data_IF_847874665745
#
_entry.id   IF_847874665745
#
_cell.length_a   1.000
_cell.length_b   1.000
_cell.length_c   1.000
_cell.angle_alpha   90.00
_cell.angle_beta   90.00
_cell.angle_gamma   90.00
#
_symmetry.space_group_name_H-M   'P 1'
#
loop_
_entity.id
_entity.type
_entity.pdbx_description
1 polymer ?
#
# COMPACT_ATOMS: atom_id res chain seq x y z
N UNK A 1 -7.61 -26.68 -14.02
CA UNK A 1 -8.60 -25.40 -14.96
C UNK A 1 -8.16 -24.80 -13.10
N UNK A 2 -7.62 -23.35 -13.88
CA UNK A 2 -8.02 -22.31 -13.12
C UNK A 2 -9.34 -21.83 -12.30
N UNK A 3 -9.41 -21.34 -10.90
CA UNK A 3 -10.73 -20.98 -10.47
C UNK A 3 -10.77 -19.88 -10.44
N UNK A 4 -11.87 -18.64 -10.73
CA UNK A 4 -11.77 -17.60 -10.15
C UNK A 4 -12.40 -16.97 -8.85
N UNK A 5 -11.46 -16.34 -8.51
CA UNK A 5 -11.57 -16.60 -6.40
C UNK A 5 -12.18 -14.46 -6.44
N UNK A 6 -12.91 -14.37 -5.42
CA UNK A 6 -13.40 -13.23 -5.26
C UNK A 6 -12.49 -12.61 -4.31
N UNK A 7 -12.51 -11.35 -4.54
CA UNK A 7 -11.34 -10.21 -3.62
C UNK A 7 -11.64 -10.30 -2.42
N UNK A 8 -12.87 -10.64 -2.13
CA UNK A 8 -12.83 -9.96 -0.58
C UNK A 8 -12.33 -10.53 0.64
N UNK A 9 -11.72 -10.35 1.39
CA UNK A 9 -10.85 -10.52 2.50
C UNK A 9 -9.40 -11.35 2.24
N UNK A 10 -9.68 -11.01 0.62
CA UNK A 10 -7.75 -11.93 0.16
C UNK A 10 -6.56 -10.25 0.16
N UNK A 11 -6.80 -9.28 0.44
CA UNK A 11 -6.10 -8.50 0.32
C UNK A 11 -4.94 -8.01 1.73
N UNK A 12 -4.01 -8.72 2.08
CA UNK A 12 -2.83 -8.46 2.70
C UNK A 12 -2.03 -6.88 2.75
N UNK A 13 -2.13 -5.97 3.68
CA UNK A 13 -1.59 -4.79 3.68
C UNK A 13 -0.02 -4.39 4.81
N UNK A 14 0.64 -4.52 4.69
CA UNK A 14 1.97 -4.64 5.37
C UNK A 14 3.00 -3.62 5.28
N UNK A 15 3.15 -2.53 6.58
CA UNK A 15 3.94 -1.58 6.62
C UNK A 15 5.13 -1.73 7.52
N UNK A 16 6.15 -1.17 6.73
CA UNK A 16 7.52 -1.50 7.42
C UNK A 16 8.05 0.09 7.51
N UNK A 17 8.67 0.28 8.62
CA UNK A 17 9.32 1.26 9.35
C UNK A 17 10.56 1.40 8.92
N UNK A 18 11.16 0.14 8.63
CA UNK A 18 12.24 -0.02 8.80
C UNK A 18 12.74 -0.64 6.75
N UNK A 19 13.63 -0.29 5.82
CA UNK A 19 14.18 -0.42 5.02
C UNK A 19 14.75 -1.82 4.96
N UNK A 20 13.47 -2.91 3.50
CA UNK A 20 14.16 -4.35 3.65
C UNK A 20 15.38 -4.10 3.12
N UNK A 21 16.49 -5.51 3.53
CA UNK A 21 17.55 -5.30 2.91
C UNK A 21 17.57 -5.53 1.28
N UNK A 22 16.61 -6.00 0.35
CA UNK A 22 16.36 -5.71 -0.59
C UNK A 22 14.73 -5.43 -1.21
N UNK A 23 14.50 -4.40 -1.89
CA UNK A 23 12.94 -3.51 -1.06
C UNK A 23 12.26 -4.14 -2.42
N UNK A 24 13.27 -4.60 -3.72
CA UNK A 24 12.36 -5.33 -4.68
C UNK A 24 12.25 -6.78 -4.26
N UNK A 25 12.79 -7.38 -3.81
CA UNK A 25 12.26 -8.43 -3.44
C UNK A 25 12.65 -9.48 -1.57
N UNK A 26 11.60 -8.37 -1.03
CA UNK A 26 12.26 -8.52 0.86
C UNK A 26 11.51 -9.92 0.85
N UNK A 27 12.04 -10.49 2.16
CA UNK A 27 11.86 -11.62 2.63
C UNK A 27 10.65 -12.09 3.62
N UNK A 28 10.32 -13.24 3.26
CA UNK A 28 8.86 -13.81 4.69
C UNK A 28 9.45 -13.19 5.59
N UNK A 29 10.18 -12.90 6.54
CA UNK A 29 10.43 -12.94 8.04
C UNK A 29 10.77 -11.44 7.90
N UNK A 30 11.10 -10.82 7.11
CA UNK A 30 10.82 -9.20 7.14
C UNK A 30 9.04 -8.79 6.81
N UNK A 31 8.57 -9.13 6.21
CA UNK A 31 7.31 -8.73 5.86
C UNK A 31 6.23 -9.08 6.95
N UNK A 32 6.78 -10.47 7.65
CA UNK A 32 6.02 -11.17 8.70
C UNK A 32 6.25 -10.05 9.97
N UNK A 33 7.60 -9.70 10.43
CA UNK A 33 7.51 -8.71 11.60
C UNK A 33 7.05 -7.27 11.36
N UNK A 34 6.24 -6.89 9.92
CA UNK A 34 6.02 -5.79 10.12
C UNK A 34 4.51 -5.81 10.42
N UNK A 35 4.28 -4.58 10.41
CA UNK A 35 2.88 -4.24 11.20
C UNK A 35 1.75 -4.13 9.63
N UNK A 36 1.05 -5.48 9.51
CA UNK A 36 -0.07 -5.65 9.41
C UNK A 36 -1.47 -4.71 9.47
N UNK A 37 -2.03 -4.07 8.20
CA UNK A 37 -3.15 -2.91 8.16
C UNK A 37 -4.15 -3.24 8.04
N UNK A 38 -4.48 -4.17 6.74
CA UNK A 38 -5.52 -4.67 6.65
C UNK A 38 -6.90 -5.22 7.01
N UNK A 39 -7.05 -5.13 8.45
CA UNK A 39 -8.19 -5.05 9.09
C UNK A 39 -8.30 -3.55 9.99
N UNK A 40 -7.07 -2.68 9.38
CA UNK A 40 -7.62 -1.25 10.35
C UNK A 40 -7.89 -0.08 9.19
N UNK A 41 -7.78 -0.40 7.49
CA UNK A 41 -7.92 0.11 6.73
C UNK A 41 -9.42 -0.06 6.05
N UNK A 42 -9.99 1.31 5.66
CA UNK A 42 -11.17 0.85 5.19
C UNK A 42 -11.14 0.81 3.87
N UNK A 43 -11.89 -0.22 3.32
CA UNK A 43 -11.55 -0.65 2.15
C UNK A 43 -11.90 0.32 0.80
N UNK A 44 -12.99 1.20 1.26
CA UNK A 44 -13.96 2.00 -0.06
C UNK A 44 -12.83 3.07 -0.15
N UNK A 45 -11.24 3.59 0.66
CA UNK A 45 -10.89 4.65 0.26
C UNK A 45 -9.37 4.20 0.49
N UNK A 46 -9.18 2.69 0.08
CA UNK A 46 -7.80 1.83 0.22
C UNK A 46 -6.97 2.23 -0.99
N UNK A 47 -6.34 2.90 -1.68
CA UNK A 47 -5.56 3.28 -2.79
C UNK A 47 -4.18 2.99 -2.66
N UNK A 48 -3.81 1.40 -3.60
CA UNK A 48 -2.31 1.53 -3.47
C UNK A 48 -2.14 0.42 -4.59
N UNK A 49 -1.64 1.33 -5.76
CA UNK A 49 -1.62 0.75 -7.22
C UNK A 49 -0.85 1.66 -7.87
N UNK A 50 -0.56 0.74 -9.13
CA UNK A 50 0.00 1.73 -10.60
C UNK A 50 -1.43 2.72 -10.59
N UNK A 51 -1.03 3.94 -11.24
CA UNK A 51 -2.04 4.61 -12.01
C UNK A 51 -1.14 4.86 -13.38
N UNK A 52 -2.09 5.91 -14.36
CA UNK A 52 -1.58 5.86 -15.48
C UNK A 52 -0.32 6.33 -15.84
N UNK A 53 0.63 5.70 -16.56
CA UNK A 53 2.05 6.44 -16.80
C UNK A 53 1.87 7.87 -17.60
N UNK A 54 3.30 8.25 -17.23
CA UNK A 54 3.63 9.92 -18.30
C UNK A 54 3.28 9.42 -20.09
N UNK A 55 2.80 10.19 -20.52
CA UNK A 55 2.57 10.04 -22.06
C UNK A 55 3.43 11.14 -22.55
N UNK A 56 4.01 10.63 -23.61
CA UNK A 56 5.13 11.40 -24.31
C UNK A 56 4.57 11.50 -25.61
N UNK A 57 3.97 12.52 -26.28
CA UNK A 57 3.11 12.87 -27.49
C UNK A 57 4.01 13.67 -28.48
N UNK A 58 4.67 12.97 -29.58
CA UNK A 58 5.13 13.91 -30.76
C UNK A 58 4.46 13.93 -32.15
N UNK A 59 4.54 14.80 -32.64
CA UNK A 59 4.40 14.66 -34.25
C UNK A 59 5.07 15.19 -34.69
N UNK A 60 5.48 14.16 -36.13
CA UNK A 60 6.62 14.72 -36.90
C UNK A 60 5.99 15.73 -38.28
N UNK A 61 6.69 16.47 -38.52
CA UNK A 61 6.64 17.46 -39.22
C UNK A 61 5.60 17.02 -40.67
N UNK A 62 5.58 15.92 -41.03
CA UNK A 62 4.51 15.85 -42.57
C UNK A 62 3.84 14.27 -41.89
N UNK A 63 3.43 14.69 -40.43
CA UNK A 63 2.26 13.80 -40.15
C UNK A 63 1.52 14.64 -39.35
N UNK A 64 -0.11 13.69 -39.97
CA UNK A 64 -1.43 13.99 -39.56
C UNK A 64 -1.78 13.84 -37.98
N UNK A 65 -1.16 13.08 -37.48
CA UNK A 65 -1.22 12.08 -36.39
C UNK A 65 -0.28 12.47 -35.17
N UNK A 66 -0.38 12.10 -33.84
CA UNK A 66 0.50 11.91 -32.62
C UNK A 66 1.16 10.60 -33.17
N UNK A 67 2.54 10.71 -32.27
CA UNK A 67 3.17 9.32 -32.52
C UNK A 67 3.18 9.17 -30.56
N UNK A 68 2.52 8.28 -30.11
CA UNK A 68 2.32 8.34 -28.42
C UNK A 68 3.16 7.71 -27.99
N UNK A 69 4.05 7.62 -26.84
CA UNK A 69 5.02 6.57 -26.45
C UNK A 69 4.45 7.11 -24.78
N UNK A 70 4.79 5.62 -24.19
CA UNK A 70 4.68 5.48 -22.27
C UNK A 70 6.12 5.85 -21.65
N UNK A 71 5.64 7.11 -20.92
CA UNK A 71 6.66 7.44 -20.21
C UNK A 71 7.40 6.64 -18.58
N UNK A 72 7.08 7.50 -17.97
CA UNK A 72 7.58 6.86 -16.37
C UNK A 72 6.54 6.25 -15.83
N UNK A 73 6.35 5.01 -14.94
CA UNK A 73 5.50 4.60 -14.25
C UNK A 73 5.28 5.10 -13.00
N UNK A 74 3.67 5.52 -12.54
CA UNK A 74 3.37 6.45 -11.81
C UNK A 74 2.53 4.76 -10.73
N UNK A 75 2.72 5.72 -9.33
CA UNK A 75 1.99 4.94 -8.29
C UNK A 75 0.97 5.53 -7.48
N UNK A 76 -0.04 5.13 -7.11
CA UNK A 76 -0.60 6.02 -6.02
C UNK A 76 -0.37 5.26 -4.50
N UNK A 77 -0.40 5.95 -3.40
CA UNK A 77 -0.95 5.63 -1.92
C UNK A 77 -2.07 6.26 -0.87
N UNK A 78 -2.63 5.67 -0.66
CA UNK A 78 -4.05 6.70 0.42
C UNK A 78 -4.42 5.26 0.99
N UNK A 79 -4.91 5.96 2.55
CA UNK A 79 -5.59 4.93 3.12
C UNK A 79 -6.29 5.89 4.39
N UNK A 80 -7.67 5.22 5.12
CA UNK A 80 -8.30 5.59 6.10
C UNK A 80 -7.79 4.43 6.99
N UNK A 81 -7.36 5.26 8.04
CA UNK A 81 -6.96 4.01 8.92
C UNK A 81 -7.99 4.39 9.77
N UNK A 82 -8.68 3.11 10.70
CA UNK A 82 -9.21 3.49 12.56
C UNK A 82 -8.49 3.41 13.59
N UNK A 83 -9.10 4.56 14.61
CA UNK A 83 -8.57 4.43 15.84
C UNK A 83 -9.17 3.30 16.35
N UNK A 84 -8.38 2.77 17.10
CA UNK A 84 -8.30 2.02 18.53
C UNK A 84 -7.99 2.63 19.94
N UNK A 85 -9.40 2.35 20.54
CA UNK A 85 -9.63 2.40 21.89
C UNK A 85 -9.79 1.49 22.83
N UNK A 86 -9.13 1.68 23.88
CA UNK A 86 -9.47 0.87 25.12
C UNK A 86 -10.89 0.66 25.51
N UNK A 87 -11.76 -0.38 25.80
CA UNK A 87 -12.98 -0.09 26.93
C UNK A 87 -12.82 0.69 28.05
N UNK A 88 -12.18 1.00 28.47
CA UNK A 88 -11.52 1.56 29.72
C UNK A 88 -10.92 2.94 29.51
N UNK A 89 -11.35 3.41 28.39
CA UNK A 89 -10.57 5.12 27.81
C UNK A 89 -9.04 4.93 27.17
N UNK A 90 -8.40 5.69 26.76
CA UNK A 90 -7.16 5.58 26.25
C UNK A 90 -7.06 4.94 25.14
N UNK A 91 -5.50 5.35 24.70
CA UNK A 91 -5.23 4.50 23.13
C UNK A 91 -4.99 2.91 23.30
N UNK A 92 -5.32 1.78 22.34
CA UNK A 92 -4.57 0.40 22.63
C UNK A 92 -3.54 0.73 21.94
N UNK A 93 -2.36 0.66 22.63
CA UNK A 93 -1.25 0.82 22.26
C UNK A 93 -0.78 -0.49 20.86
N UNK A 94 -1.09 -1.76 21.42
CA UNK A 94 -0.82 -2.43 20.34
C UNK A 94 -1.68 -2.69 19.36
N UNK A 95 -2.63 -2.35 19.11
CA UNK A 95 -3.90 -2.02 17.58
C UNK A 95 -3.41 -0.83 16.72
N UNK A 96 -2.63 0.00 17.84
CA UNK A 96 -2.01 1.35 17.31
C UNK A 96 -0.84 1.73 16.48
N UNK A 97 -0.51 0.73 16.14
CA UNK A 97 1.36 0.73 15.47
C UNK A 97 1.24 1.20 14.20
N UNK A 98 0.04 1.00 13.52
CA UNK A 98 0.30 1.27 11.89
C UNK A 98 -0.38 2.88 11.99
N UNK A 99 -1.29 3.75 13.17
CA UNK A 99 -1.13 4.84 13.46
C UNK A 99 0.05 5.35 13.64
N UNK A 100 0.52 4.77 14.47
CA UNK A 100 1.91 5.30 15.50
C UNK A 100 2.91 5.66 14.16
N UNK A 101 3.04 4.94 13.26
CA UNK A 101 4.09 4.95 12.16
C UNK A 101 3.66 5.88 11.12
N UNK A 102 2.32 6.46 11.20
CA UNK A 102 1.85 7.37 10.16
C UNK A 102 1.72 8.57 10.44
N UNK A 103 1.12 8.69 11.49
CA UNK A 103 0.46 9.44 12.45
C UNK A 103 1.89 11.30 12.10
N UNK A 104 3.04 10.91 11.89
CA UNK A 104 3.85 12.55 11.61
C UNK A 104 4.33 12.01 10.33
N UNK A 105 4.25 13.22 9.70
CA UNK A 105 4.05 13.86 8.29
C UNK A 105 5.59 13.63 7.94
N UNK A 106 6.38 13.16 6.78
CA UNK A 106 7.75 13.02 6.06
C UNK A 106 8.41 12.24 6.89
N UNK A 107 7.52 10.54 6.84
CA UNK A 107 8.25 9.43 7.66
C UNK A 107 8.48 8.54 6.08
N UNK A 108 9.32 8.32 5.92
CA UNK A 108 9.78 6.99 4.78
C UNK A 108 9.24 5.89 5.29
N UNK A 109 8.53 5.14 4.58
CA UNK A 109 7.55 3.38 4.91
C UNK A 109 8.08 2.96 3.58
N UNK A 110 8.05 1.71 3.84
CA UNK A 110 8.16 0.85 3.14
C UNK A 110 6.19 0.02 2.80
N UNK A 111 5.58 -0.22 1.68
CA UNK A 111 4.20 -0.68 2.05
C UNK A 111 4.43 -2.18 1.12
N UNK A 112 3.84 -3.12 1.46
CA UNK A 112 3.93 -4.08 0.32
C UNK A 112 2.47 -4.97 0.15
N UNK A 113 1.55 -5.28 -0.70
CA UNK A 113 0.11 -5.73 -0.83
C UNK A 113 0.64 -6.88 -1.54
N UNK A 114 -0.32 -8.24 -1.52
CA UNK A 114 -0.69 -9.29 -1.91
C UNK A 114 -2.18 -9.13 -1.58
N UNK A 115 -2.63 -9.81 -3.02
CA UNK A 115 -4.22 -10.20 -3.40
C UNK A 115 -4.41 -11.59 -4.70
N UNK A 116 -3.80 -12.56 -3.79
CA UNK A 116 -4.34 -13.68 -4.28
C UNK A 116 -5.16 -14.75 -3.70
N UNK A 117 -5.24 -15.86 -4.14
CA UNK A 117 -5.92 -16.95 -3.37
C UNK A 117 -6.26 -16.76 -1.72
N UNK A 118 -5.01 -16.56 -0.86
CA UNK A 118 -5.03 -16.71 0.36
C UNK A 118 -5.69 -15.96 0.95
N UNK A 119 -5.91 -15.83 2.10
CA UNK A 119 -6.62 -14.79 3.20
C UNK A 119 -5.88 -13.41 3.64
N UNK A 120 -6.08 -12.24 4.10
CA UNK A 120 -5.34 -11.47 4.36
C UNK A 120 -4.71 -11.67 5.56
N UNK A 121 -5.30 -12.36 6.65
CA UNK A 121 -4.48 -12.75 8.08
C UNK A 121 -3.25 -13.79 7.19
N UNK A 122 -3.28 -14.38 6.34
CA UNK A 122 -2.39 -15.70 6.16
C UNK A 122 -0.96 -15.21 6.01
N UNK A 123 0.38 -15.55 6.74
CA UNK A 123 1.40 -15.51 7.01
C UNK A 123 1.61 -15.19 5.71
N UNK A 124 3.08 -14.07 5.10
CA UNK A 124 3.97 -13.96 3.86
C UNK A 124 4.51 -15.23 4.04
N UNK A 125 4.97 -15.97 3.11
CA UNK A 125 5.87 -16.94 2.26
C UNK A 125 6.95 -17.02 1.01
N UNK A 126 7.71 -17.29 1.54
CA UNK A 126 8.51 -17.34 0.20
C UNK A 126 7.80 -17.73 -0.95
N UNK A 127 7.72 -16.62 -2.05
CA UNK A 127 6.80 -16.95 -3.42
C UNK A 127 5.71 -16.67 -3.37
N UNK A 128 5.13 -16.14 -2.38
CA UNK A 128 4.36 -15.24 -2.71
C UNK A 128 4.23 -13.88 -3.39
N UNK A 129 3.14 -13.93 -4.61
CA UNK A 129 3.30 -12.21 -5.42
C UNK A 129 3.29 -11.58 -3.91
N UNK A 130 3.91 -10.56 -4.98
CA UNK A 130 3.49 -8.79 -4.29
C UNK A 130 2.85 -8.25 -5.47
N UNK A 131 1.20 -7.64 -5.69
CA UNK A 131 1.41 -6.84 -6.91
C UNK A 131 1.88 -5.14 -7.09
N UNK A 132 1.90 -4.86 -5.72
CA UNK A 132 3.06 -3.60 -5.32
C UNK A 132 4.03 -3.40 -4.31
N UNK A 133 4.96 -3.48 -3.87
CA UNK A 133 5.63 -3.03 -2.82
C UNK A 133 5.90 -1.30 -3.52
N UNK A 134 6.35 -0.36 -2.26
CA UNK A 134 6.32 0.33 -2.66
C UNK A 134 7.54 1.26 -1.64
N UNK A 135 8.38 2.72 -1.57
CA UNK A 135 8.81 3.29 -0.72
C UNK A 135 7.98 4.80 -0.98
N UNK A 136 7.49 4.86 -0.35
CA UNK A 136 7.27 6.53 0.11
C UNK A 136 6.69 6.93 1.30
N UNK A 137 6.24 8.50 1.00
CA UNK A 137 6.49 9.30 2.17
C UNK A 137 5.31 9.77 2.86
N UNK A 138 4.85 9.55 3.91
CA UNK A 138 3.50 9.80 4.22
C UNK A 138 3.55 11.80 4.21
N UNK A 139 1.44 12.13 4.17
CA UNK A 139 1.69 13.47 4.49
C UNK A 139 1.14 13.65 5.40
N UNK A 140 0.77 14.32 6.20
CA UNK A 140 0.09 15.26 7.44
C UNK A 140 -1.87 14.11 7.49
N UNK A 141 -1.57 13.28 8.08
CA UNK A 141 -3.36 12.64 8.68
C UNK A 141 -4.73 14.15 8.49
N UNK A 142 -5.12 14.06 7.88
CA UNK A 142 -6.68 14.44 7.51
C UNK A 142 -7.40 14.12 8.51
N UNK A 143 -8.01 14.77 8.96
CA UNK A 143 -9.79 14.61 9.81
C UNK A 143 -10.97 14.35 8.40
N UNK A 144 -11.59 13.07 9.04
CA UNK A 144 -12.47 12.56 8.40
C UNK A 144 -13.89 13.52 8.63
N UNK A 145 -14.69 13.17 8.27
CA UNK A 145 -16.46 13.91 8.45
C UNK A 145 -16.95 13.58 9.67
N UNK A 146 -16.36 12.55 10.78
CA UNK A 146 -16.64 12.97 11.88
C UNK A 146 -17.58 11.24 11.99
N UNK A 147 -17.93 11.33 11.08
CA UNK A 147 -19.34 10.16 11.12
C UNK A 147 -18.46 8.54 10.92
N UNK A 148 -19.89 7.42 11.86
CA UNK A 148 -19.30 6.13 12.29
C UNK A 148 -17.91 6.23 12.86
N UNK A 149 -17.42 5.28 13.07
CA UNK A 149 -15.92 5.02 13.56
C UNK A 149 -14.91 6.26 13.20
N UNK A 150 -14.38 6.45 14.76
CA UNK A 150 -13.28 7.74 14.29
C UNK A 150 -11.76 6.99 13.58
N UNK A 151 -11.75 7.52 13.04
CA UNK A 151 -10.73 7.28 11.40
C UNK A 151 -9.94 8.80 11.14
N UNK A 152 -8.76 8.56 10.45
CA UNK A 152 -8.15 9.52 9.96
C UNK A 152 -7.23 9.07 8.30
N UNK A 153 -7.80 9.53 7.30
CA UNK A 153 -7.21 9.25 6.05
C UNK A 153 -5.63 9.97 6.20
N UNK A 154 -5.02 9.17 5.54
CA UNK A 154 -3.61 9.14 5.63
C UNK A 154 -3.14 9.62 4.04
N UNK A 155 -2.65 10.77 3.73
CA UNK A 155 -2.28 10.70 1.87
C UNK A 155 -0.77 10.49 1.93
N UNK A 156 0.03 10.04 0.73
CA UNK A 156 0.91 9.60 0.95
C UNK A 156 1.52 9.67 -0.50
N UNK A 157 3.09 10.36 -1.30
CA UNK A 157 3.58 10.20 -2.17
C UNK A 157 4.22 8.99 -2.57
N UNK A 158 4.42 8.46 -3.29
CA UNK A 158 5.24 7.06 -3.77
C UNK A 158 6.54 7.86 -4.32
N UNK A 159 8.02 7.07 -3.86
CA UNK A 159 8.93 7.39 -4.02
C UNK A 159 9.71 6.57 -4.92
N UNK A 160 9.45 5.38 -4.86
CA UNK A 160 9.55 4.38 -5.68
C UNK A 160 8.85 2.84 -5.75
N UNK A 161 8.26 2.11 -6.90
CA UNK A 161 6.99 1.59 -6.74
C UNK A 161 7.92 0.10 -7.46
N UNK A 162 7.49 -1.06 -7.11
CA UNK A 162 8.40 -2.29 -7.31
C UNK A 162 6.83 -3.34 -7.97
N UNK A 163 6.32 -2.62 -8.71
CA UNK A 163 5.36 -3.92 -9.38
C UNK A 163 5.37 -5.25 -9.52
N UNK A 164 4.70 -6.28 -9.06
CA UNK A 164 4.56 -7.89 -9.45
C UNK A 164 5.67 -8.03 -9.02
N UNK A 165 6.60 -8.38 -7.95
CA UNK A 165 7.95 -8.65 -7.05
C UNK A 165 7.38 -9.93 -6.23
N UNK A 166 8.03 -10.89 -5.99
CA UNK A 166 8.06 -11.96 -5.08
C UNK A 166 8.41 -12.27 -3.93
N UNK A 167 8.00 -12.49 -3.02
CA UNK A 167 8.92 -12.51 -1.79
C UNK A 167 9.82 -13.26 -1.69
N UNK A 168 10.70 -13.37 -1.59
CA UNK A 168 12.29 -14.30 -1.22
C UNK A 168 12.34 -15.24 -0.23
N UNK A 169 12.91 -16.07 -0.34
CA UNK A 169 13.25 -17.02 0.41
C UNK A 169 13.71 -16.65 1.67
#
# INVERSE_FOLDING_TARGET
MGAKVLADGKTRFTLLTTKPANPAAPTAAELNAGIHQHNHILTSDFLFGAVDSDKIAEKGLGSSGNANAIGASNYQIGMTVWRKFLTAGGFDAADEAGWNAVKVKGVTLYAYARQTDKEADDAWAAGDEIYLGAEWVNDTPQRTDGTGFIKWRVPGEVQKGYPFISVAA
#
